data_IF_591043399689
#
_entry.id   IF_591043399689
#
_cell.length_a   1.000
_cell.length_b   1.000
_cell.length_c   1.000
_cell.angle_alpha   90.00
_cell.angle_beta   90.00
_cell.angle_gamma   90.00
#
_symmetry.space_group_name_H-M   'P 1'
#
loop_
_entity.id
_entity.type
_entity.pdbx_description
1 polymer ?
#
# COMPACT_ATOMS: atom_id res chain seq x y z
N UNK A 1 14.18 1.19 -4.27
CA UNK A 1 15.21 1.45 -5.89
C UNK A 1 13.64 2.14 -6.33
N UNK A 2 14.20 2.45 -7.70
CA UNK A 2 13.23 3.37 -8.53
C UNK A 2 12.00 2.34 -8.91
N UNK A 3 10.77 2.74 -9.43
CA UNK A 3 9.28 2.42 -10.16
C UNK A 3 9.61 1.87 -11.57
N UNK A 4 9.63 0.42 -11.59
CA UNK A 4 10.52 0.10 -12.80
C UNK A 4 8.59 -0.81 -13.68
N UNK A 5 8.42 -0.08 -15.43
CA UNK A 5 7.38 -0.47 -16.24
C UNK A 5 8.24 -2.01 -16.87
N UNK A 6 7.04 -2.65 -16.83
CA UNK A 6 7.69 -4.57 -17.41
C UNK A 6 6.52 -4.81 -18.39
N UNK A 7 6.81 -4.80 -19.71
CA UNK A 7 6.36 -5.93 -20.93
C UNK A 7 6.50 -7.47 -20.54
N UNK A 8 5.12 -8.00 -20.25
CA UNK A 8 5.73 -8.95 -20.80
C UNK A 8 4.92 -9.73 -22.08
N UNK A 9 5.20 -10.37 -22.68
CA UNK A 9 4.70 -10.79 -23.90
C UNK A 9 3.97 -11.85 -23.79
N UNK A 10 4.53 -13.09 -23.25
CA UNK A 10 4.10 -13.81 -22.33
C UNK A 10 2.65 -13.53 -21.72
N UNK A 11 1.42 -14.01 -22.32
CA UNK A 11 0.02 -13.10 -21.03
C UNK A 11 -0.72 -12.13 -21.35
N UNK A 12 0.14 -11.11 -22.81
CA UNK A 12 -0.50 -9.97 -22.91
C UNK A 12 -0.70 -9.26 -21.75
N UNK A 13 0.68 -9.28 -20.71
CA UNK A 13 0.26 -8.33 -19.67
C UNK A 13 1.54 -6.98 -19.06
N UNK A 14 1.09 -6.28 -18.57
CA UNK A 14 2.12 -5.07 -17.83
C UNK A 14 2.40 -5.48 -16.13
N UNK A 15 3.50 -5.35 -15.94
CA UNK A 15 3.63 -5.13 -14.22
C UNK A 15 4.54 -3.50 -13.52
N UNK A 16 4.16 -3.28 -12.85
CA UNK A 16 4.92 -2.31 -11.95
C UNK A 16 5.55 -2.74 -10.91
N UNK A 17 6.78 -3.05 -10.79
CA UNK A 17 7.92 -3.21 -9.48
C UNK A 17 8.08 -2.04 -8.60
N UNK A 18 7.73 -2.42 -7.25
CA UNK A 18 7.87 -1.14 -6.68
C UNK A 18 9.05 -1.75 -6.05
N UNK A 19 9.60 -0.49 -4.73
CA UNK A 19 10.84 -0.41 -4.14
C UNK A 19 10.94 -1.57 -3.28
N UNK A 20 9.48 -2.20 -2.85
CA UNK A 20 9.58 -3.14 -1.89
C UNK A 20 9.46 -4.64 -2.56
N UNK A 21 9.99 -4.80 -3.84
CA UNK A 21 10.18 -5.57 -4.84
C UNK A 21 8.66 -6.58 -4.99
N UNK A 22 7.44 -5.66 -4.54
CA UNK A 22 6.25 -5.98 -5.07
C UNK A 22 5.43 -5.86 -6.27
N UNK A 23 5.16 -6.39 -6.76
CA UNK A 23 4.60 -6.42 -8.55
C UNK A 23 2.95 -6.26 -8.60
N UNK A 24 2.59 -5.07 -9.23
CA UNK A 24 1.25 -4.92 -9.71
C UNK A 24 0.96 -5.48 -11.04
N UNK A 25 0.40 -5.99 -10.99
CA UNK A 25 0.14 -6.99 -12.56
C UNK A 25 -1.35 -6.09 -13.15
N UNK A 26 -1.31 -5.71 -14.17
CA UNK A 26 -1.98 -5.52 -14.99
C UNK A 26 -2.45 -6.47 -16.37
N UNK A 27 -3.12 -7.64 -16.00
CA UNK A 27 -3.31 -8.70 -17.23
C UNK A 27 -4.06 -8.21 -18.49
N UNK A 28 -4.07 -9.02 -19.85
CA UNK A 28 -4.43 -8.51 -20.92
C UNK A 28 -4.68 -7.15 -21.08
N UNK A 29 -3.23 -6.41 -21.01
CA UNK A 29 -2.96 -5.60 -21.35
C UNK A 29 -2.84 -5.02 -22.40
N UNK A 30 -3.62 -4.03 -23.39
CA UNK A 30 -4.18 -4.47 -24.89
C UNK A 30 -3.94 -2.59 -25.26
N UNK A 31 -3.94 -2.55 -26.11
CA UNK A 31 -4.58 -0.81 -26.69
C UNK A 31 -5.52 -1.15 -27.60
N UNK A 32 -6.76 -0.91 -27.40
CA UNK A 32 -7.69 -1.12 -28.03
C UNK A 32 -8.62 0.81 -28.48
N UNK A 33 -9.28 0.60 -29.86
CA UNK A 33 -9.54 1.98 -30.49
C UNK A 33 -11.35 1.20 -29.99
N UNK A 34 -11.74 2.82 -28.97
CA UNK A 34 -13.04 2.92 -28.45
C UNK A 34 -14.03 3.63 -29.76
N UNK A 35 -15.24 3.42 -28.83
CA UNK A 35 -16.04 3.69 -29.75
C UNK A 35 -16.37 5.02 -30.61
N UNK A 36 -15.60 6.16 -29.96
CA UNK A 36 -15.68 7.48 -30.30
C UNK A 36 -14.51 7.18 -31.08
N UNK A 37 -14.08 6.53 -32.09
CA UNK A 37 -12.45 6.22 -32.79
C UNK A 37 -11.05 6.63 -32.30
N UNK A 38 -10.94 6.92 -30.70
CA UNK A 38 -9.92 7.32 -29.88
C UNK A 38 -9.25 5.95 -29.76
N UNK A 39 -7.47 5.80 -29.51
CA UNK A 39 -6.86 4.91 -29.08
C UNK A 39 -6.98 4.80 -27.82
N UNK A 40 -7.24 4.00 -26.89
CA UNK A 40 -7.15 4.09 -25.77
C UNK A 40 -5.98 2.48 -25.01
N UNK A 41 -5.56 2.47 -24.03
CA UNK A 41 -5.27 1.31 -23.10
C UNK A 41 -6.04 1.08 -22.19
N UNK A 42 -6.13 -0.62 -22.62
CA UNK A 42 -7.16 -0.89 -21.03
C UNK A 42 -6.24 -2.58 -20.97
N UNK A 43 -6.93 -2.65 -19.30
CA UNK A 43 -6.46 -3.95 -18.88
C UNK A 43 -7.31 -4.85 -18.40
N UNK A 44 -6.94 -5.77 -18.34
CA UNK A 44 -8.53 -7.04 -17.83
C UNK A 44 -9.53 -7.57 -18.37
N UNK A 45 -10.52 -6.92 -18.36
CA UNK A 45 -11.80 -6.99 -18.83
C UNK A 45 -12.37 -5.53 -19.49
N UNK A 46 -11.18 -4.68 -20.34
CA UNK A 46 -11.16 -3.27 -21.07
C UNK A 46 -11.51 -2.87 -19.89
N UNK A 47 -11.18 -2.36 -18.93
CA UNK A 47 -10.93 -1.84 -17.83
C UNK A 47 -9.25 -0.19 -18.26
N UNK A 48 -10.40 1.03 -18.45
CA UNK A 48 -9.35 2.14 -18.50
C UNK A 48 -7.59 2.03 -17.51
N UNK A 49 -6.47 2.44 -18.61
CA UNK A 49 -5.24 2.63 -17.48
C UNK A 49 -5.03 3.88 -18.17
N UNK A 50 -4.70 4.99 -17.27
CA UNK A 50 -4.11 5.97 -17.51
C UNK A 50 -2.86 6.71 -16.35
N UNK A 51 -2.46 7.62 -16.27
CA UNK A 51 -1.71 7.88 -15.43
C UNK A 51 -1.93 8.18 -13.83
N UNK A 52 -3.28 8.62 -14.22
CA UNK A 52 -4.03 9.20 -12.50
C UNK A 52 -3.95 7.62 -11.92
N UNK A 53 -4.73 6.69 -12.68
CA UNK A 53 -5.02 5.49 -12.39
C UNK A 53 -3.19 4.53 -11.69
N UNK A 54 -2.59 4.97 -12.69
CA UNK A 54 -1.26 3.88 -12.57
C UNK A 54 -1.05 4.54 -10.90
N UNK A 55 -0.40 5.88 -10.81
CA UNK A 55 -0.25 6.67 -10.13
C UNK A 55 -0.77 6.42 -8.29
N UNK A 56 -2.29 6.20 -8.58
CA UNK A 56 -2.74 5.86 -7.20
C UNK A 56 -2.79 4.62 -6.64
N UNK A 57 -2.64 3.17 -8.02
CA UNK A 57 -2.66 1.94 -7.67
C UNK A 57 -0.91 1.89 -6.89
N UNK A 58 0.15 2.58 -7.61
CA UNK A 58 1.25 2.90 -6.80
C UNK A 58 1.46 2.69 -5.27
N UNK A 59 1.01 4.60 -5.05
CA UNK A 59 1.03 5.29 -3.95
C UNK A 59 0.45 4.16 -3.16
N UNK A 60 -0.82 3.08 -3.30
CA UNK A 60 -1.94 2.97 -2.27
C UNK A 60 -1.08 1.63 -2.25
N UNK A 61 -0.24 0.77 -2.99
CA UNK A 61 0.41 0.07 -2.57
C UNK A 61 1.48 -0.16 -2.07
N UNK A 62 2.49 0.97 -2.23
CA UNK A 62 3.27 1.33 -1.49
C UNK A 62 3.01 1.39 0.08
N UNK A 63 2.14 2.75 0.61
CA UNK A 63 1.31 2.28 1.44
C UNK A 63 1.36 1.34 2.18
N UNK A 64 0.29 0.40 1.60
CA UNK A 64 0.07 -1.14 2.00
C UNK A 64 1.27 -1.63 2.51
N UNK A 65 2.75 -2.12 1.57
CA UNK A 65 3.83 -2.70 2.38
C UNK A 65 4.16 -1.99 3.23
N UNK A 66 4.41 -0.30 3.23
CA UNK A 66 4.50 -0.32 4.57
C UNK A 66 3.91 -0.62 5.90
N UNK A 67 2.68 -0.53 5.82
CA UNK A 67 1.60 -0.94 7.05
C UNK A 67 1.43 -2.41 6.91
N UNK A 68 1.69 -3.13 6.15
CA UNK A 68 1.96 -4.30 6.07
C UNK A 68 3.53 -4.72 7.52
N UNK A 69 4.48 -4.47 7.17
CA UNK A 69 5.55 -4.43 8.01
C UNK A 69 5.22 -3.80 9.35
N UNK A 70 4.42 -2.86 9.26
CA UNK A 70 4.23 -1.85 10.62
C UNK A 70 3.14 -2.80 11.72
N UNK A 71 2.30 -3.46 10.57
CA UNK A 71 1.37 -4.63 11.10
C UNK A 71 2.18 -6.07 12.00
N UNK A 72 3.15 -6.63 11.38
CA UNK A 72 4.10 -7.39 11.38
C UNK A 72 4.78 -7.41 12.67
N UNK A 73 5.21 -5.66 13.07
CA UNK A 73 6.06 -5.62 13.98
C UNK A 73 5.55 -5.30 15.19
N UNK A 74 3.99 -4.71 14.99
CA UNK A 74 3.36 -4.68 16.03
C UNK A 74 2.80 -6.26 16.66
N UNK A 75 2.22 -7.32 16.04
CA UNK A 75 1.99 -8.34 16.31
C UNK A 75 2.82 -8.65 17.11
N UNK A 76 4.60 -8.82 16.65
CA UNK A 76 5.46 -9.18 17.57
C UNK A 76 5.77 -8.69 18.83
N UNK A 77 5.40 -7.26 19.16
CA UNK A 77 5.22 -7.31 20.50
C UNK A 77 4.01 -7.46 21.19
N UNK A 78 3.26 -8.11 20.38
CA UNK A 78 2.20 -8.76 21.27
C UNK A 78 1.21 -7.15 21.27
N UNK A 79 1.29 -6.50 20.04
CA UNK A 79 -0.01 -5.81 20.27
C UNK A 79 -0.93 -6.06 19.01
N UNK A 80 -2.08 -6.82 19.41
CA UNK A 80 -3.42 -7.67 18.94
C UNK A 80 -3.52 -6.43 17.54
N UNK A 81 -3.38 -6.68 15.86
CA UNK A 81 -4.02 -5.74 15.36
C UNK A 81 -5.77 -6.44 14.93
N UNK A 82 -6.39 -5.25 15.74
CA UNK A 82 -8.05 -5.64 15.58
C UNK A 82 -8.58 -5.06 14.44
N UNK A 83 -8.14 -3.69 13.77
CA UNK A 83 -8.35 -3.42 12.63
C UNK A 83 -7.29 -2.79 11.97
N UNK A 84 -7.68 -2.74 10.63
CA UNK A 84 -7.19 -1.51 9.81
C UNK A 84 -7.72 -0.71 8.90
N UNK A 85 -7.37 0.70 8.67
CA UNK A 85 -8.80 1.34 8.32
C UNK A 85 -7.03 2.87 7.38
N UNK A 86 -7.58 2.29 6.09
CA UNK A 86 -6.83 2.85 5.75
C UNK A 86 -5.24 2.89 5.77
N UNK A 87 -4.56 3.84 5.83
CA UNK A 87 -3.06 3.52 6.57
C UNK A 87 -3.14 3.86 8.24
N UNK A 88 -4.13 3.63 8.60
CA UNK A 88 -4.11 3.53 10.04
C UNK A 88 -4.70 1.98 10.80
N UNK A 89 -3.50 1.49 12.12
CA UNK A 89 -3.70 0.63 13.11
C UNK A 89 -4.37 1.22 14.34
N UNK A 90 -5.32 -0.30 14.03
CA UNK A 90 -5.95 -0.30 15.97
C UNK A 90 -5.70 -1.54 16.43
N UNK A 91 -5.35 -1.40 17.28
CA UNK A 91 -4.77 -2.29 18.78
C UNK A 91 -6.21 -2.40 19.91
N UNK A 92 -5.58 -3.81 20.22
CA UNK A 92 -6.89 -3.87 22.03
C UNK A 92 -5.81 -4.72 22.63
N UNK A 93 -5.27 -3.49 23.52
CA UNK A 93 -4.42 -3.84 24.57
C UNK A 93 -4.97 -3.55 26.04
N UNK A 94 -4.52 -3.87 27.47
CA UNK A 94 -4.98 -3.88 28.68
C UNK A 94 -4.52 -1.83 28.55
N UNK A 95 -5.28 -1.85 29.46
CA UNK A 95 -5.12 -0.57 29.93
C UNK A 95 -3.75 0.23 30.63
N UNK A 96 -3.16 -0.46 31.00
CA UNK A 96 -2.10 -0.42 31.44
C UNK A 96 -0.81 -0.25 30.25
N UNK A 97 -0.87 -1.19 29.44
CA UNK A 97 -0.11 -0.82 28.15
C UNK A 97 0.04 0.17 27.33
N UNK A 98 -1.35 0.85 27.21
CA UNK A 98 -1.74 1.51 26.48
C UNK A 98 -1.15 2.70 25.79
N UNK A 99 -0.33 3.53 26.55
CA UNK A 99 0.26 4.57 26.23
C UNK A 99 2.06 4.61 25.28
N UNK A 100 2.52 2.97 25.91
CA UNK A 100 3.54 2.09 25.65
C UNK A 100 3.35 1.87 23.94
N UNK A 101 1.86 1.31 23.94
CA UNK A 101 1.39 0.85 22.49
C UNK A 101 1.24 1.68 21.17
N UNK A 102 0.32 2.92 21.89
CA UNK A 102 0.42 3.73 21.10
C UNK A 102 1.76 4.55 20.61
N UNK A 103 2.73 4.83 21.44
CA UNK A 103 3.92 5.42 21.69
C UNK A 103 4.86 4.73 20.30
N UNK A 104 4.96 2.90 20.55
CA UNK A 104 5.67 2.27 19.76
C UNK A 104 4.64 2.41 18.54
N UNK A 105 3.23 2.38 18.33
CA UNK A 105 2.75 2.42 17.15
C UNK A 105 3.27 3.52 16.33
N UNK A 106 3.05 4.26 16.66
CA UNK A 106 3.52 6.16 15.68
C UNK A 106 4.79 5.48 15.69
N UNK A 107 5.68 5.03 16.61
CA UNK A 107 6.98 5.28 16.22
C UNK A 107 7.82 4.52 14.85
N UNK A 108 6.51 3.04 14.85
CA UNK A 108 6.80 2.46 13.79
C UNK A 108 6.15 2.56 12.35
N UNK A 109 5.39 3.57 12.86
CA UNK A 109 4.32 3.55 11.18
C UNK A 109 5.22 4.93 10.36
N UNK A 110 5.99 6.17 12.03
CA UNK A 110 6.97 7.14 11.27
C UNK A 110 8.45 7.17 10.83
N UNK A 111 8.85 5.27 11.32
CA UNK A 111 10.25 4.72 10.82
C UNK A 111 10.14 4.48 9.14
N UNK A 112 10.90 5.50 8.14
CA UNK A 112 11.16 4.91 6.71
C UNK A 112 11.78 3.26 6.90
N UNK A 113 10.95 2.80 6.17
CA UNK A 113 11.02 1.39 5.76
C UNK A 113 12.17 1.37 4.73
N UNK A 114 13.25 -0.22 4.98
CA UNK A 114 14.22 -0.23 3.91
C UNK A 114 14.65 -0.10 2.90
N UNK A 115 13.44 -0.43 2.27
CA UNK A 115 13.48 -0.13 0.70
C UNK A 115 12.92 1.61 0.21
N UNK A 116 12.74 2.22 0.93
CA UNK A 116 12.49 3.69 0.68
C UNK A 116 12.78 4.22 2.15
N UNK A 117 14.45 4.51 2.71
CA UNK A 117 14.73 5.39 3.65
C UNK A 117 14.63 6.59 3.35
N UNK A 118 14.14 6.76 2.45
CA UNK A 118 14.23 8.94 2.42
C UNK A 118 13.10 9.45 2.16
N UNK A 119 11.92 8.21 2.85
CA UNK A 119 10.43 8.64 3.00
C UNK A 119 10.02 9.37 4.00
N UNK A 120 9.77 10.32 3.62
CA UNK A 120 9.07 11.44 4.97
C UNK A 120 7.90 11.09 5.44
N UNK A 121 8.10 10.35 6.83
CA UNK A 121 6.91 9.38 7.00
C UNK A 121 6.39 10.20 8.42
N UNK A 122 5.12 10.22 8.81
CA UNK A 122 4.37 10.96 10.19
C UNK A 122 3.46 10.10 10.29
N UNK A 123 2.90 10.24 11.70
CA UNK A 123 1.72 9.72 12.27
C UNK A 123 1.38 9.99 13.57
N UNK A 124 -0.04 10.14 13.85
CA UNK A 124 -0.95 10.11 14.62
C UNK A 124 -1.75 9.11 15.51
N UNK A 125 -1.96 9.69 16.68
CA UNK A 125 -3.09 7.83 16.94
C UNK A 125 -3.54 8.46 18.90
N UNK A 126 -4.36 8.13 19.10
CA UNK A 126 -4.97 8.55 20.47
C UNK A 126 -5.75 6.89 20.97
N UNK A 127 -5.52 6.90 22.61
CA UNK A 127 -6.30 5.77 23.15
C UNK A 127 -7.64 6.37 23.33
N UNK A 128 -8.46 5.18 22.88
CA UNK A 128 -10.09 5.00 23.51
C UNK A 128 -9.94 4.04 24.06
N UNK A 129 -11.55 3.78 24.81
CA UNK A 129 -12.03 2.85 25.39
C UNK A 129 -12.63 2.01 24.37
N UNK A 130 -13.85 2.90 23.24
CA UNK A 130 -14.53 2.63 22.45
C UNK A 130 -13.85 2.45 20.98
N UNK A 131 -14.30 2.03 20.25
CA UNK A 131 -13.58 2.42 18.72
C UNK A 131 -15.22 3.49 18.04
N UNK A 132 -15.04 4.85 18.47
CA UNK A 132 -15.91 6.06 18.12
C UNK A 132 -15.19 6.75 17.92
#
# INVERSE_FOLDING_TARGET
>A
GPIEFVSEDRFESMHIVLPSNRRIRYANFAKITNKQGYKEWVYGRGRKIYGGLVTENVVQAMSRDHLGECIYAAEKMNYPVSLTVHDSIVSCVHKSRGQQCLDDIIGMLSEAPNWGPDLKLGAEGHISEDFN
#
